data_IF_115963574577
#
_entry.id   IF_115963574577
#
_cell.length_a   1.000
_cell.length_b   1.000
_cell.length_c   1.000
_cell.angle_alpha   90.00
_cell.angle_beta   90.00
_cell.angle_gamma   90.00
#
_symmetry.space_group_name_H-M   'P 1'
#
loop_
_entity.id
_entity.type
_entity.pdbx_description
1 polymer ?
#
# COMPACT_ATOMS: atom_id res chain seq x y z
N UNK A 1 -7.95 1.36 18.68
CA UNK A 1 -7.23 1.21 17.15
C UNK A 1 -8.09 2.17 16.20
N UNK A 2 -7.48 2.92 15.41
CA UNK A 2 -8.01 4.29 14.83
C UNK A 2 -9.24 3.70 13.81
N UNK A 3 -10.69 4.66 13.51
CA UNK A 3 -11.99 3.91 13.23
C UNK A 3 -11.60 4.19 12.00
N UNK A 4 -10.64 4.98 11.34
CA UNK A 4 -10.38 5.01 9.64
C UNK A 4 -9.39 4.00 9.23
N UNK A 5 -8.89 3.07 9.34
CA UNK A 5 -8.97 1.75 9.50
C UNK A 5 -9.35 0.67 9.21
N UNK A 6 -10.32 0.88 10.21
CA UNK A 6 -12.05 -0.57 10.00
C UNK A 6 -12.46 0.32 9.06
N UNK A 7 -12.33 1.47 8.54
CA UNK A 7 -13.38 1.70 7.50
C UNK A 7 -12.88 1.11 5.94
N UNK A 8 -11.36 1.50 6.07
CA UNK A 8 -10.36 0.76 4.69
C UNK A 8 -11.06 -0.23 4.37
N UNK A 9 -10.92 -1.33 5.73
CA UNK A 9 -10.66 -2.34 5.56
C UNK A 9 -12.13 -2.95 5.30
N UNK A 10 -13.29 -2.25 5.33
CA UNK A 10 -14.75 -2.49 4.50
C UNK A 10 -14.84 -2.42 3.37
N UNK A 11 -14.24 -1.21 2.97
CA UNK A 11 -14.24 -0.54 1.37
C UNK A 11 -13.33 -1.34 0.63
N UNK A 12 -12.18 -1.53 1.09
CA UNK A 12 -11.10 -1.90 0.02
C UNK A 12 -10.76 -3.32 -0.14
N UNK A 13 -9.95 -3.91 -0.94
CA UNK A 13 -9.39 -5.31 -0.64
C UNK A 13 -7.49 -4.77 -0.73
N UNK A 14 -7.47 -4.99 0.99
CA UNK A 14 -6.18 -4.80 1.62
C UNK A 14 -5.43 -6.08 1.48
N UNK A 15 -4.02 -6.00 0.95
CA UNK A 15 -3.08 -6.69 1.61
C UNK A 15 -1.70 -5.70 2.46
N UNK A 16 -1.82 -6.67 3.35
CA UNK A 16 -0.98 -5.84 4.12
C UNK A 16 0.47 -5.67 4.53
N UNK A 17 1.29 -5.03 3.95
CA UNK A 17 2.50 -5.10 3.66
C UNK A 17 3.05 -5.22 5.01
N UNK A 18 3.80 -6.40 5.90
CA UNK A 18 4.46 -6.32 7.02
C UNK A 18 5.19 -5.34 6.98
N UNK A 19 5.07 -4.34 8.41
CA UNK A 19 5.69 -3.06 9.06
C UNK A 19 7.35 -3.23 8.97
N UNK A 20 8.17 -2.54 8.46
CA UNK A 20 9.24 -2.26 8.62
C UNK A 20 9.44 -2.89 10.28
N UNK A 21 10.33 -3.77 10.73
CA UNK A 21 10.75 -4.28 12.06
C UNK A 21 12.12 -3.51 11.98
N UNK A 22 12.19 -2.75 12.98
CA UNK A 22 13.71 -2.19 13.37
C UNK A 22 14.78 -3.06 13.49
N UNK A 23 15.80 -3.73 12.79
CA UNK A 23 16.53 -4.40 13.76
C UNK A 23 17.31 -3.75 14.57
N UNK A 24 16.53 -4.05 15.51
CA UNK A 24 16.96 -4.10 17.25
C UNK A 24 18.28 -5.68 17.34
N UNK A 25 19.42 -5.65 17.15
CA UNK A 25 20.18 -6.50 16.82
C UNK A 25 20.81 -7.35 16.23
N UNK A 26 20.69 -6.93 14.80
CA UNK A 26 21.83 -7.51 14.00
C UNK A 26 23.49 -6.58 13.44
N UNK A 27 24.72 -6.88 14.02
CA UNK A 27 25.71 -6.38 13.41
C UNK A 27 25.95 -5.91 12.26
N UNK A 28 25.20 -6.78 11.13
CA UNK A 28 25.43 -6.38 9.41
C UNK A 28 24.69 -4.48 9.09
N UNK A 29 24.37 -3.43 9.64
CA UNK A 29 24.14 -2.24 9.65
C UNK A 29 25.11 -1.57 9.03
N UNK A 30 26.38 -1.88 8.74
CA UNK A 30 27.19 -1.10 7.98
C UNK A 30 26.65 -1.19 6.56
N UNK A 31 26.62 -2.05 6.00
CA UNK A 31 25.98 -2.11 4.65
C UNK A 31 24.07 -2.11 4.19
N UNK A 32 24.26 -0.94 4.30
CA UNK A 32 22.53 -1.34 4.05
C UNK A 32 22.65 -0.45 2.73
N UNK A 33 22.23 -1.13 2.09
CA UNK A 33 21.88 -1.37 0.37
C UNK A 33 20.99 -0.64 0.06
N UNK A 34 20.52 0.42 -0.20
CA UNK A 34 19.40 1.44 -0.61
C UNK A 34 18.05 0.90 -0.55
N UNK A 35 17.39 0.85 0.53
CA UNK A 35 15.93 -0.06 0.68
C UNK A 35 14.90 0.68 -0.22
N UNK A 36 14.72 -0.01 -0.96
CA UNK A 36 13.62 0.51 -2.45
C UNK A 36 12.26 -0.08 -1.89
N UNK A 37 12.16 1.03 -0.61
CA UNK A 37 10.25 0.44 -0.18
C UNK A 37 9.15 0.28 -1.24
N UNK A 38 9.21 1.42 -2.30
CA UNK A 38 7.99 1.53 -3.18
C UNK A 38 8.48 0.53 -4.27
N UNK A 39 9.70 -0.04 -4.31
CA UNK A 39 9.45 -1.43 -5.76
C UNK A 39 8.92 -2.44 -5.06
N UNK A 40 8.93 -2.64 -3.86
CA UNK A 40 8.08 -4.01 -3.06
C UNK A 40 6.74 -3.64 -3.51
N UNK A 41 6.33 -2.17 -2.95
CA UNK A 41 5.05 -2.17 -2.70
C UNK A 41 3.64 -2.61 -4.24
N UNK A 42 4.72 -2.02 -5.31
CA UNK A 42 4.37 -2.63 -6.77
C UNK A 42 4.23 -3.97 -6.80
N UNK A 43 5.32 -4.39 -6.81
CA UNK A 43 5.45 -6.10 -7.05
C UNK A 43 4.15 -6.98 -6.16
N UNK A 44 3.86 -6.58 -5.05
CA UNK A 44 2.83 -7.04 -3.76
C UNK A 44 1.70 -6.46 -4.73
N UNK A 45 1.52 -5.38 -4.80
CA UNK A 45 -0.31 -4.87 -5.62
C UNK A 45 -0.06 -5.76 -6.95
N UNK A 46 0.91 -6.09 -7.69
CA UNK A 46 0.66 -6.70 -8.86
C UNK A 46 0.33 -8.19 -8.67
N UNK A 47 0.64 -8.71 -8.05
CA UNK A 47 0.70 -10.16 -7.01
C UNK A 47 -0.94 -10.43 -6.57
N UNK A 48 -1.30 -8.99 -5.87
CA UNK A 48 -3.01 -8.90 -5.41
C UNK A 48 -3.92 -8.87 -6.55
N UNK A 49 -3.68 -8.23 -7.23
CA UNK A 49 -4.20 -8.00 -8.99
C UNK A 49 -4.64 -9.62 -9.24
N UNK A 50 -3.39 -10.07 -9.88
CA UNK A 50 -3.30 -11.32 -9.95
C UNK A 50 -4.06 -12.58 -9.37
N UNK A 51 -4.18 -12.22 -8.15
CA UNK A 51 -4.70 -13.62 -7.02
C UNK A 51 -6.20 -12.89 -7.62
N UNK A 52 -6.22 -11.69 -7.60
CA UNK A 52 -8.20 -11.43 -7.66
C UNK A 52 -8.47 -12.16 -8.75
N UNK A 53 -7.39 -11.84 -9.92
CA UNK A 53 -8.18 -12.43 -11.29
C UNK A 53 -8.00 -13.78 -11.38
N UNK A 54 -7.36 -14.70 -10.93
CA UNK A 54 -6.66 -16.13 -11.04
C UNK A 54 -8.61 -16.65 -10.09
N UNK A 55 -9.79 -16.14 -9.18
CA UNK A 55 -10.68 -16.82 -9.01
C UNK A 55 -11.81 -16.25 -9.25
N UNK A 56 -12.39 -16.71 -10.97
CA UNK A 56 -13.18 -16.16 -11.19
C UNK A 56 -14.61 -16.25 -10.33
N UNK A 57 -14.73 -17.52 -8.73
CA UNK A 57 -15.60 -18.07 -8.36
C UNK A 57 -15.48 -16.72 -7.18
N UNK A 58 -15.09 -16.04 -6.86
CA UNK A 58 -14.42 -14.88 -5.96
C UNK A 58 -15.84 -13.35 -6.53
N UNK A 59 -16.43 -13.63 -8.04
CA UNK A 59 -16.52 -12.62 -8.36
C UNK A 59 -16.30 -11.17 -8.22
N UNK A 60 -14.45 -11.33 -8.53
CA UNK A 60 -13.72 -9.84 -8.03
C UNK A 60 -13.95 -9.31 -9.51
N UNK A 61 -14.16 -7.98 -9.39
CA UNK A 61 -13.81 -7.32 -10.39
C UNK A 61 -12.19 -6.79 -10.58
N UNK A 62 -11.63 -6.82 -11.87
CA UNK A 62 -10.55 -5.98 -12.14
C UNK A 62 -10.55 -4.72 -11.27
N UNK A 63 -9.42 -4.50 -10.83
CA UNK A 63 -9.09 -3.70 -9.85
C UNK A 63 -8.79 -2.26 -11.08
N UNK A 64 -10.11 -1.07 -10.51
CA UNK A 64 -9.76 0.07 -11.41
C UNK A 64 -8.67 0.79 -11.54
N UNK A 65 -8.47 0.55 -10.11
CA UNK A 65 -6.85 1.53 -9.59
C UNK A 65 -6.00 0.56 -8.34
N UNK A 66 -4.48 1.04 -8.67
CA UNK A 66 -3.95 0.29 -7.61
C UNK A 66 -3.21 1.34 -6.73
N UNK A 67 -3.44 1.47 -5.90
CA UNK A 67 -2.86 2.38 -4.53
C UNK A 67 -1.59 1.69 -3.04
N UNK A 68 -0.85 2.36 -2.79
CA UNK A 68 -0.20 2.69 -1.62
C UNK A 68 -0.19 3.31 -0.72
N UNK A 69 -0.76 3.23 0.32
CA UNK A 69 -1.11 4.03 1.37
C UNK A 69 0.20 4.22 2.19
N UNK A 70 0.89 5.80 2.09
CA UNK A 70 1.92 6.04 2.59
C UNK A 70 1.66 6.50 4.17
N UNK A 71 2.41 7.00 5.09
CA UNK A 71 2.23 7.53 6.41
C UNK A 71 3.09 8.88 6.01
N UNK A 72 3.84 8.99 5.54
CA UNK A 72 5.28 10.27 5.11
C UNK A 72 4.77 10.72 3.92
N UNK A 73 4.34 12.28 3.97
CA UNK A 73 3.74 12.57 2.15
C UNK A 73 3.22 14.14 2.35
N UNK A 74 2.63 15.17 1.45
CA UNK A 74 2.49 15.97 1.96
C UNK A 74 1.58 15.79 0.31
N UNK A 75 1.77 14.97 -0.74
CA UNK A 75 0.66 15.24 -2.18
C UNK A 75 0.29 13.37 -2.44
N UNK A 76 -0.37 13.17 -2.96
CA UNK A 76 -0.74 12.31 -3.84
C UNK A 76 -0.80 12.54 -5.31
N UNK A 77 0.40 11.14 -5.73
CA UNK A 77 0.93 11.41 -7.20
C UNK A 77 0.59 9.71 -7.58
N UNK A 78 0.25 9.89 -9.25
CA UNK A 78 0.78 8.83 -9.53
C UNK A 78 2.05 8.48 -10.57
N UNK A 79 2.75 7.01 -10.31
CA UNK A 79 3.95 6.59 -10.71
C UNK A 79 4.10 6.41 -11.87
N UNK A 80 4.70 6.11 -13.11
CA UNK A 80 4.82 5.97 -14.53
C UNK A 80 4.38 4.15 -14.34
N UNK A 81 4.70 3.72 -13.39
CA UNK A 81 4.27 2.31 -13.30
C UNK A 81 2.78 2.10 -13.14
N UNK A 82 1.81 3.33 -13.39
CA UNK A 82 0.45 3.62 -12.99
C UNK A 82 -0.24 3.34 -11.11
N UNK A 83 0.73 2.83 -10.29
CA UNK A 83 0.33 2.73 -9.20
C UNK A 83 0.14 4.56 -8.15
N UNK A 84 -1.20 4.47 -7.64
CA UNK A 84 -0.94 5.61 -6.97
C UNK A 84 -0.50 5.87 -5.47
N UNK A 85 0.55 6.63 -5.28
CA UNK A 85 0.73 6.92 -3.57
C UNK A 85 0.06 7.43 -2.93
N UNK A 86 -0.39 7.60 -2.04
CA UNK A 86 -1.34 8.42 -1.34
C UNK A 86 -0.91 8.21 0.19
N UNK A 87 0.00 9.42 0.53
CA UNK A 87 0.11 9.90 1.88
C UNK A 87 -1.67 9.51 3.03
N UNK A 88 -1.23 9.25 3.84
CA UNK A 88 -2.81 9.21 4.23
C UNK A 88 -3.06 10.18 4.88
N UNK A 89 -2.51 11.38 5.13
CA UNK A 89 -2.56 12.37 5.47
C UNK A 89 -3.26 13.41 4.57
N UNK A 90 -3.38 13.24 3.38
CA UNK A 90 -4.04 13.81 2.01
C UNK A 90 -5.82 13.23 2.03
N UNK A 91 -5.93 12.03 2.70
CA UNK A 91 -6.95 11.56 2.38
C UNK A 91 -8.23 12.54 3.77
N UNK A 92 -7.90 12.85 4.59
CA UNK A 92 -8.26 13.74 5.73
C UNK A 92 -8.93 15.09 5.29
N UNK A 93 -8.94 15.82 4.19
CA UNK A 93 -9.00 16.74 3.45
C UNK A 93 -10.79 16.70 2.98
N UNK A 94 -10.79 15.87 2.58
CA UNK A 94 -12.14 15.90 1.41
C UNK A 94 -13.38 15.25 2.19
N UNK A 95 -13.45 14.98 3.40
CA UNK A 95 -14.58 13.88 4.67
C UNK A 95 -14.99 14.92 5.43
N UNK A 96 -14.81 15.76 5.73
CA UNK A 96 -15.07 17.06 6.69
C UNK A 96 -15.72 18.15 6.32
N UNK A 97 -16.08 18.11 4.73
CA UNK A 97 -16.93 19.14 4.48
C UNK A 97 -18.48 18.74 3.86
#
# INVERSE_FOLDING_TARGET
MSEYVAMFESMFVIDPVKGWVPPARDPKRLQVKARCYFADASTNLIRLRNKLMKNPSARAREPGFMAALVGIGEYAYQRDDGIYVIPVGTLGKWLLG
#
